data_IF_611193254081
#
_entry.id   IF_611193254081
#
_cell.length_a   1.000
_cell.length_b   1.000
_cell.length_c   1.000
_cell.angle_alpha   90.00
_cell.angle_beta   90.00
_cell.angle_gamma   90.00
#
_symmetry.space_group_name_H-M   'P 1'
#
loop_
_entity.id
_entity.type
_entity.pdbx_description
1 polymer ?
#
# COMPACT_ATOMS: atom_id res chain seq x y z
N UNK A 1 -33.08 4.21 -29.31
CA UNK A 1 -33.76 5.11 -28.53
C UNK A 1 -33.43 5.84 -27.50
N UNK A 2 -34.53 6.90 -27.23
CA UNK A 2 -34.43 8.05 -26.61
C UNK A 2 -33.70 7.89 -25.14
N UNK A 3 -32.58 8.54 -24.66
CA UNK A 3 -33.10 8.29 -23.10
C UNK A 3 -33.16 9.83 -22.15
N UNK A 4 -34.53 9.95 -21.82
CA UNK A 4 -34.57 10.96 -21.07
C UNK A 4 -34.41 10.44 -19.50
N UNK A 5 -33.37 11.31 -19.36
CA UNK A 5 -32.75 11.92 -17.94
C UNK A 5 -32.16 13.63 -18.14
N UNK A 6 -33.12 14.53 -17.91
CA UNK A 6 -32.37 16.00 -17.69
C UNK A 6 -31.94 16.25 -16.70
N UNK A 7 -30.95 15.56 -16.61
CA UNK A 7 -29.67 15.85 -14.97
C UNK A 7 -28.30 16.84 -15.52
N UNK A 8 -28.59 17.94 -15.86
CA UNK A 8 -27.56 18.90 -16.39
C UNK A 8 -26.68 19.09 -15.20
N UNK A 9 -26.92 18.42 -14.30
CA UNK A 9 -26.45 18.58 -12.60
C UNK A 9 -24.97 17.91 -13.18
N UNK A 10 -24.41 17.75 -13.45
CA UNK A 10 -23.08 17.34 -13.52
C UNK A 10 -22.21 17.74 -14.01
N UNK A 11 -21.01 18.53 -13.65
CA UNK A 11 -19.98 19.33 -14.71
C UNK A 11 -19.28 18.13 -15.63
N UNK A 12 -19.34 18.02 -16.71
CA UNK A 12 -19.08 17.54 -17.61
C UNK A 12 -16.87 17.40 -17.41
N UNK A 13 -16.56 17.31 -16.54
CA UNK A 13 -15.72 16.94 -16.13
C UNK A 13 -14.91 15.50 -17.05
N UNK A 14 -14.36 16.13 -18.16
CA UNK A 14 -13.80 15.43 -18.82
C UNK A 14 -12.24 15.38 -18.49
N UNK A 15 -11.62 13.94 -18.18
CA UNK A 15 -10.40 14.02 -17.50
C UNK A 15 -9.43 14.15 -18.73
N UNK A 16 -8.56 15.13 -18.84
CA UNK A 16 -7.82 15.35 -20.53
C UNK A 16 -6.78 16.02 -19.87
N UNK A 17 -5.90 16.97 -21.05
CA UNK A 17 -5.01 17.95 -20.87
C UNK A 17 -5.47 18.70 -21.82
N UNK A 18 -4.82 20.12 -21.06
CA UNK A 18 -5.08 21.23 -22.40
C UNK A 18 -3.63 21.41 -23.51
N UNK A 19 -3.64 21.06 -24.43
CA UNK A 19 -2.53 20.92 -25.89
C UNK A 19 -3.07 22.25 -26.78
N UNK A 20 -1.66 22.92 -26.80
CA UNK A 20 -1.48 23.55 -27.64
C UNK A 20 -1.94 22.82 -29.47
N UNK A 21 -2.92 23.21 -30.48
CA UNK A 21 -3.29 22.51 -31.32
C UNK A 21 -2.54 24.05 -32.64
N UNK A 22 -1.39 23.15 -33.11
CA UNK A 22 -0.90 24.59 -34.01
C UNK A 22 -1.26 24.28 -35.68
N UNK A 23 -2.29 23.53 -35.66
CA UNK A 23 -3.45 23.54 -37.15
C UNK A 23 -4.40 24.57 -36.65
N UNK A 24 -4.75 24.99 -35.61
CA UNK A 24 -6.06 25.73 -35.07
C UNK A 24 -5.52 26.50 -34.67
N UNK A 25 -4.91 26.44 -34.24
CA UNK A 25 -4.26 28.36 -33.28
C UNK A 25 -5.00 28.42 -32.71
N UNK A 26 -5.13 27.02 -31.35
CA UNK A 26 -6.11 27.47 -30.17
C UNK A 26 -5.45 26.24 -29.09
N UNK A 27 -5.39 26.52 -28.24
CA UNK A 27 -5.86 25.77 -27.19
C UNK A 27 -6.88 25.05 -27.20
N UNK A 28 -6.45 23.59 -26.96
CA UNK A 28 -7.71 22.34 -27.50
C UNK A 28 -7.60 21.34 -26.33
N UNK A 29 -8.76 21.05 -25.67
CA UNK A 29 -8.92 20.54 -24.46
C UNK A 29 -8.99 18.78 -24.94
N UNK A 30 -7.81 18.11 -24.77
CA UNK A 30 -7.64 16.55 -25.27
C UNK A 30 -8.41 15.98 -24.32
N UNK A 31 -9.30 14.79 -24.27
CA UNK A 31 -9.84 14.73 -23.77
C UNK A 31 -9.82 13.44 -23.69
N UNK A 32 -9.57 12.51 -22.47
CA UNK A 32 -8.78 11.44 -22.10
C UNK A 32 -10.43 10.05 -22.25
N UNK A 33 -11.26 10.74 -22.28
CA UNK A 33 -12.58 9.81 -22.39
C UNK A 33 -13.49 9.79 -23.44
N UNK A 34 -12.39 8.67 -24.57
CA UNK A 34 -12.93 8.28 -25.20
C UNK A 34 -13.67 7.10 -25.22
N UNK A 35 -13.26 6.37 -24.13
CA UNK A 35 -14.06 5.27 -23.56
C UNK A 35 -14.97 5.39 -22.27
N UNK A 36 -15.18 6.21 -22.05
CA UNK A 36 -16.19 5.40 -20.35
C UNK A 36 -17.62 6.04 -20.79
N UNK A 37 -17.86 5.00 -21.65
CA UNK A 37 -20.02 5.24 -21.79
C UNK A 37 -19.64 4.21 -19.99
N UNK A 38 -21.02 4.95 -19.57
CA UNK A 38 -21.80 4.57 -18.21
C UNK A 38 -21.82 2.61 -18.46
N UNK A 39 -20.77 2.32 -18.21
CA UNK A 39 -20.86 0.68 -17.50
C UNK A 39 -20.47 1.07 -15.90
N UNK A 40 -21.68 0.16 -15.30
CA UNK A 40 -21.79 -0.10 -13.95
C UNK A 40 -20.28 -0.13 -13.56
N UNK A 41 -20.04 -0.01 -12.02
CA UNK A 41 -19.07 0.00 -11.44
C UNK A 41 -18.61 -1.16 -11.47
N UNK A 42 -17.25 -1.71 -11.91
CA UNK A 42 -16.86 -2.96 -11.60
C UNK A 42 -16.67 -3.65 -9.84
N UNK A 43 -17.31 -4.83 -9.97
CA UNK A 43 -16.66 -4.86 -8.39
C UNK A 43 -15.71 -6.35 -8.33
N UNK A 44 -14.73 -5.69 -7.15
CA UNK A 44 -13.65 -6.87 -7.19
C UNK A 44 -14.34 -7.16 -5.51
N UNK A 45 -14.55 -8.84 -5.71
CA UNK A 45 -14.90 -9.21 -4.29
C UNK A 45 -13.29 -9.39 -3.53
N UNK A 46 -13.01 -9.15 -2.31
CA UNK A 46 -11.76 -9.68 -1.59
C UNK A 46 -12.11 -10.25 -0.46
N UNK A 47 -11.92 -10.97 -0.18
CA UNK A 47 -11.67 -12.09 1.34
C UNK A 47 -13.52 -12.03 2.01
N UNK A 48 -14.75 -11.93 0.61
CA UNK A 48 -16.18 -12.03 0.85
C UNK A 48 -17.15 -10.47 0.74
N UNK A 49 -16.21 -9.33 0.91
CA UNK A 49 -16.52 -8.03 0.28
C UNK A 49 -16.24 -7.28 -1.12
N UNK A 50 -17.23 -6.76 -1.44
CA UNK A 50 -17.43 -6.12 -2.72
C UNK A 50 -16.70 -4.68 -2.97
N UNK A 51 -15.60 -4.61 -3.24
CA UNK A 51 -14.81 -3.40 -3.24
C UNK A 51 -15.11 -2.92 -4.73
N UNK A 52 -15.05 -1.47 -4.77
CA UNK A 52 -16.00 -0.85 -6.32
C UNK A 52 -14.01 -1.03 -6.78
N UNK A 53 -14.04 -1.18 -8.27
CA UNK A 53 -12.26 -1.36 -9.10
C UNK A 53 -12.53 -0.02 -9.81
N UNK A 54 -13.79 0.67 -9.98
CA UNK A 54 -14.13 1.79 -10.57
C UNK A 54 -14.67 2.53 -9.86
N UNK A 55 -14.42 3.76 -10.19
CA UNK A 55 -15.36 5.25 -10.19
C UNK A 55 -16.30 5.60 -11.00
N UNK A 56 -17.21 6.55 -10.93
CA UNK A 56 -18.26 7.29 -12.02
C UNK A 56 -17.74 8.83 -11.48
N UNK A 57 -17.71 9.32 -12.76
CA UNK A 57 -17.42 10.81 -12.62
C UNK A 57 -17.76 11.52 -11.60
N UNK A 58 -19.02 11.38 -11.18
CA UNK A 58 -19.23 12.14 -9.41
C UNK A 58 -18.67 11.39 -8.72
N UNK A 59 -18.71 10.29 -8.50
CA UNK A 59 -17.47 9.67 -7.03
C UNK A 59 -16.45 10.05 -7.37
N UNK A 60 -15.85 10.33 -8.45
CA UNK A 60 -14.57 10.79 -8.52
C UNK A 60 -14.26 12.18 -7.92
N UNK A 61 -15.27 12.60 -8.41
CA UNK A 61 -14.91 14.58 -8.19
C UNK A 61 -15.52 14.66 -6.32
N UNK A 62 -16.21 13.95 -5.58
CA UNK A 62 -16.57 13.70 -4.84
C UNK A 62 -15.43 13.31 -3.87
N UNK A 63 -14.98 12.14 -4.41
CA UNK A 63 -13.34 11.55 -3.46
C UNK A 63 -12.14 13.09 -3.90
N UNK A 64 -12.14 14.08 -5.15
CA UNK A 64 -11.09 14.48 -5.28
C UNK A 64 -11.39 15.98 -4.17
N UNK A 65 -12.62 16.49 -4.38
CA UNK A 65 -13.17 17.05 -3.34
C UNK A 65 -12.89 17.30 -1.82
N UNK A 66 -13.45 15.78 -1.37
CA UNK A 66 -13.34 15.80 0.16
C UNK A 66 -13.05 14.63 0.58
N UNK A 67 -12.35 13.31 0.12
CA UNK A 67 -11.54 12.67 0.82
C UNK A 67 -10.00 13.15 0.41
N UNK A 68 -9.50 13.21 -1.30
CA UNK A 68 -8.25 13.69 -1.27
C UNK A 68 -7.44 13.79 -0.31
N UNK A 69 -6.01 13.80 -0.28
CA UNK A 69 -5.24 14.53 0.12
C UNK A 69 -4.98 16.11 0.06
N UNK A 70 -5.04 17.33 0.66
CA UNK A 70 -5.23 18.45 -0.08
C UNK A 70 -3.72 18.91 -0.36
N UNK A 71 -3.91 19.88 -1.63
CA UNK A 71 -2.71 20.12 -2.19
C UNK A 71 -1.30 21.12 -1.02
N UNK A 72 -2.06 21.56 -0.11
CA UNK A 72 -1.39 22.25 1.13
C UNK A 72 -0.38 21.87 1.49
N UNK A 73 0.04 20.43 1.60
CA UNK A 73 1.08 19.74 2.35
C UNK A 73 2.46 19.61 1.60
N UNK A 74 3.38 19.63 2.25
CA UNK A 74 4.64 19.86 2.29
C UNK A 74 5.11 18.93 1.00
N UNK A 75 4.56 17.67 1.21
CA UNK A 75 5.09 16.32 0.17
C UNK A 75 3.47 15.98 -0.47
N UNK A 76 2.57 16.83 -1.07
CA UNK A 76 1.36 16.80 -1.87
C UNK A 76 1.85 16.02 -3.17
N UNK A 77 2.95 16.45 -3.75
CA UNK A 77 3.66 16.04 -4.93
C UNK A 77 3.69 14.40 -5.38
N UNK A 78 3.85 14.15 -4.20
CA UNK A 78 4.36 12.35 -4.13
C UNK A 78 3.33 11.47 -3.85
N UNK A 79 3.11 10.24 -3.83
CA UNK A 79 1.92 9.15 -3.67
C UNK A 79 2.67 8.45 -2.50
N UNK A 80 1.99 9.01 -1.12
CA UNK A 80 2.07 8.77 0.11
C UNK A 80 0.95 7.37 0.62
N UNK A 81 1.32 6.46 1.89
CA UNK A 81 0.37 5.40 2.21
C UNK A 81 -0.72 6.47 2.67
N UNK A 82 -0.88 7.06 3.29
CA UNK A 82 -1.87 7.70 3.39
C UNK A 82 -2.90 8.10 1.85
N UNK A 83 -2.09 8.76 0.80
CA UNK A 83 -3.36 8.61 -0.57
C UNK A 83 -3.99 7.14 -0.66
N UNK A 84 -3.01 6.34 -0.67
CA UNK A 84 -3.61 4.97 -1.01
C UNK A 84 -4.35 4.17 0.40
N UNK A 85 -4.23 4.54 1.37
CA UNK A 85 -5.11 4.59 2.11
C UNK A 85 -6.58 5.12 2.18
N UNK A 86 -6.77 6.21 1.90
CA UNK A 86 -7.85 7.24 1.94
C UNK A 86 -8.38 6.55 0.15
N UNK A 87 -8.10 6.18 -0.24
CA UNK A 87 -8.60 5.69 -1.82
C UNK A 87 -9.10 4.05 -1.24
N UNK A 88 -8.46 3.31 -0.59
CA UNK A 88 -8.85 1.89 -0.43
C UNK A 88 -9.92 1.89 0.76
N UNK A 89 -10.20 3.37 1.94
CA UNK A 89 -11.14 3.26 2.69
C UNK A 89 -12.32 3.87 1.46
N UNK A 90 -11.73 4.66 0.90
CA UNK A 90 -13.13 5.44 -0.09
C UNK A 90 -14.23 4.19 -0.66
N UNK A 91 -13.08 3.09 -1.60
CA UNK A 91 -13.72 1.79 -1.82
C UNK A 91 -14.25 0.77 -1.40
N UNK A 92 -14.43 1.01 -0.53
CA UNK A 92 -14.37 -0.17 0.56
C UNK A 92 -16.03 -0.17 0.95
N UNK A 93 -16.83 -1.14 0.86
CA UNK A 93 -18.14 -1.18 1.16
C UNK A 93 -18.63 -0.84 2.57
N UNK A 94 -19.99 -0.92 2.63
CA UNK A 94 -20.67 0.28 3.89
C UNK A 94 -20.23 -0.89 5.11
N UNK A 95 -20.17 -2.32 5.22
CA UNK A 95 -20.08 -3.40 6.22
C UNK A 95 -19.02 -3.07 6.24
N UNK A 96 -17.69 -2.58 5.78
CA UNK A 96 -16.54 -2.01 6.59
C UNK A 96 -15.85 -1.11 7.00
N UNK A 97 -16.80 0.39 6.50
CA UNK A 97 -16.33 1.80 6.77
C UNK A 97 -17.46 1.71 8.54
N UNK A 98 -16.47 1.73 9.50
CA UNK A 98 -17.66 2.20 10.77
C UNK A 98 -16.48 2.78 11.38
N UNK A 99 -16.83 3.91 12.81
CA UNK A 99 -15.71 4.63 13.30
C UNK A 99 -14.57 3.84 13.59
N UNK A 100 -14.57 2.45 14.71
CA UNK A 100 -14.43 1.66 15.08
C UNK A 100 -12.95 1.12 14.00
N UNK A 101 -13.95 0.98 13.19
CA UNK A 101 -12.42 1.04 12.08
C UNK A 101 -11.12 1.82 11.32
N UNK A 102 -12.43 3.18 10.93
CA UNK A 102 -11.35 4.02 10.63
C UNK A 102 -10.48 4.65 12.12
N UNK A 103 -10.24 4.72 12.98
CA UNK A 103 -9.53 4.43 14.24
C UNK A 103 -8.80 3.57 14.19
N UNK A 104 -9.18 2.52 13.67
CA UNK A 104 -7.91 1.59 13.92
C UNK A 104 -7.12 1.39 12.55
N UNK A 105 -7.56 2.02 11.64
CA UNK A 105 -6.84 2.35 10.26
C UNK A 105 -5.43 3.73 10.77
N UNK A 106 -5.94 4.64 11.80
CA UNK A 106 -5.37 5.66 11.61
C UNK A 106 -4.39 5.09 13.20
N UNK A 107 -4.19 3.70 13.13
CA UNK A 107 -3.19 2.98 14.35
C UNK A 107 -1.69 3.40 13.80
N UNK A 108 -0.31 3.42 14.32
CA UNK A 108 0.80 2.76 14.10
C UNK A 108 0.69 2.05 14.09
N UNK A 109 0.00 1.08 14.63
CA UNK A 109 0.57 -0.64 14.88
C UNK A 109 -0.29 -0.92 13.50
N UNK A 110 -1.39 -0.46 13.23
CA UNK A 110 -1.52 -0.66 11.84
C UNK A 110 -0.82 -0.11 10.24
N UNK A 111 0.08 0.98 10.55
CA UNK A 111 0.45 1.69 9.67
C UNK A 111 1.96 0.61 9.12
N UNK A 112 2.33 0.02 10.83
CA UNK A 112 3.96 -0.47 10.47
C UNK A 112 3.35 -1.73 9.76
N UNK A 113 2.21 -1.92 10.14
CA UNK A 113 1.57 -3.72 9.30
C UNK A 113 1.55 -3.31 8.06
N UNK A 114 0.97 -2.37 7.70
CA UNK A 114 0.69 -2.69 5.89
C UNK A 114 2.02 -1.83 5.40
N UNK A 115 2.75 -1.07 6.14
CA UNK A 115 4.67 -0.82 5.57
C UNK A 115 5.03 -2.59 5.44
N UNK A 116 5.06 -3.37 6.31
CA UNK A 116 5.38 -4.71 6.36
C UNK A 116 4.90 -5.45 5.41
N UNK A 117 3.57 -5.31 5.35
CA UNK A 117 2.69 -5.76 3.88
C UNK A 117 3.30 -5.44 3.03
N UNK A 118 3.21 -4.21 2.37
CA UNK A 118 3.68 -3.78 0.96
C UNK A 118 5.39 -4.27 0.63
N UNK A 119 6.35 -4.09 1.93
CA UNK A 119 7.73 -4.39 1.56
C UNK A 119 7.69 -6.22 1.47
N UNK A 120 6.96 -7.13 1.95
CA UNK A 120 6.70 -8.16 1.83
C UNK A 120 6.29 -9.07 0.41
N UNK A 121 5.36 -8.11 0.12
CA UNK A 121 4.77 -8.72 -1.31
C UNK A 121 5.38 -8.21 -2.61
N UNK A 122 6.40 -7.09 -2.25
CA UNK A 122 6.95 -6.28 -3.26
C UNK A 122 8.01 -6.95 -3.77
N UNK A 123 8.98 -8.18 -2.40
CA UNK A 123 9.87 -9.26 -3.01
C UNK A 123 9.21 -10.45 -3.36
N UNK A 124 7.92 -11.10 -2.72
CA UNK A 124 7.13 -11.98 -3.28
C UNK A 124 6.81 -11.85 -4.52
N UNK A 125 6.32 -11.14 -5.24
CA UNK A 125 5.67 -11.03 -6.47
C UNK A 125 7.05 -11.19 -7.10
N UNK A 126 7.92 -10.62 -6.92
CA UNK A 126 9.02 -10.89 -8.04
C UNK A 126 9.87 -11.92 -8.19
N UNK A 127 9.64 -12.67 -7.12
CA UNK A 127 10.23 -13.87 -6.52
C UNK A 127 9.18 -14.77 -7.16
N UNK A 128 8.32 -14.98 -6.98
CA UNK A 128 7.21 -15.56 -7.74
C UNK A 128 7.15 -15.79 -9.67
N UNK A 129 7.05 -14.08 -9.90
CA UNK A 129 7.75 -14.30 -11.72
C UNK A 129 8.80 -14.34 -11.66
N UNK A 130 10.03 -14.65 -11.01
CA UNK A 130 11.11 -15.53 -11.61
C UNK A 130 10.97 -17.00 -11.10
N UNK A 131 10.16 -17.31 -10.44
CA UNK A 131 9.65 -18.84 -10.52
C UNK A 131 8.72 -19.29 -12.04
N UNK A 132 7.81 -18.45 -11.90
CA UNK A 132 6.90 -18.76 -13.49
C UNK A 132 7.77 -18.55 -14.83
N UNK A 133 9.20 -17.59 -14.47
CA UNK A 133 9.45 -17.27 -16.02
C UNK A 133 10.45 -18.65 -15.94
N UNK A 134 11.58 -19.02 -15.27
CA UNK A 134 12.08 -20.13 -14.54
C UNK A 134 11.18 -21.23 -15.59
N UNK A 135 10.12 -21.61 -14.88
CA UNK A 135 9.03 -22.90 -15.32
C UNK A 135 9.20 -22.91 -16.93
N UNK A 136 8.97 -22.00 -17.03
CA UNK A 136 8.39 -21.85 -18.56
C UNK A 136 9.72 -21.91 -19.10
N UNK A 137 11.23 -21.56 -19.03
CA UNK A 137 12.08 -21.99 -19.75
C UNK A 137 12.35 -23.24 -19.27
N UNK A 138 11.84 -24.25 -18.80
CA UNK A 138 12.20 -25.39 -18.42
C UNK A 138 11.00 -26.43 -19.15
N UNK A 139 9.84 -25.83 -19.32
CA UNK A 139 8.58 -26.27 -20.22
C UNK A 139 8.99 -25.83 -21.35
N UNK A 140 9.24 -25.18 -21.74
CA UNK A 140 9.04 -24.43 -23.24
C UNK A 140 9.97 -25.04 -24.51
N UNK A 141 9.88 -24.86 -25.73
CA UNK A 141 10.27 -25.53 -26.94
C UNK A 141 12.29 -25.31 -26.71
N UNK A 142 12.77 -24.49 -25.74
CA UNK A 142 14.23 -23.93 -25.63
C UNK A 142 14.69 -24.72 -24.42
N UNK A 143 13.76 -25.65 -23.84
CA UNK A 143 14.51 -26.57 -22.41
C UNK A 143 15.77 -26.62 -21.84
N UNK A 144 15.97 -25.61 -20.64
CA UNK A 144 17.35 -25.97 -20.47
C UNK A 144 17.24 -26.84 -18.95
N UNK A 145 18.55 -26.87 -18.90
CA UNK A 145 19.42 -28.16 -17.72
C UNK A 145 19.44 -27.07 -16.78
N UNK A 146 18.43 -27.04 -15.71
CA UNK A 146 18.96 -26.32 -14.48
C UNK A 146 20.08 -26.63 -13.74
N UNK A 147 21.21 -25.71 -13.59
CA UNK A 147 22.48 -25.69 -13.26
C UNK A 147 22.47 -25.75 -11.76
N UNK A 148 23.53 -26.30 -10.72
CA UNK A 148 23.88 -25.86 -9.19
C UNK A 148 23.18 -24.42 -8.80
N UNK A 149 24.07 -24.11 -9.82
CA UNK A 149 24.11 -22.03 -9.05
C UNK A 149 22.46 -21.96 -9.28
N UNK A 150 21.84 -22.21 -10.21
CA UNK A 150 20.44 -22.04 -9.60
C UNK A 150 19.59 -22.40 -8.73
N UNK A 151 20.25 -23.65 -8.02
CA UNK A 151 19.60 -24.28 -7.30
C UNK A 151 19.86 -23.27 -5.68
N UNK A 152 21.01 -22.84 -6.16
CA UNK A 152 21.74 -22.18 -4.77
C UNK A 152 20.74 -20.65 -4.97
N UNK A 153 20.90 -20.32 -6.19
CA UNK A 153 20.11 -19.16 -6.20
C UNK A 153 18.50 -18.82 -5.20
N UNK A 154 17.21 -20.35 -5.86
CA UNK A 154 16.01 -20.51 -5.56
C UNK A 154 16.14 -20.42 -3.85
N UNK A 155 17.64 -21.01 -3.18
CA UNK A 155 17.86 -21.34 -1.84
C UNK A 155 17.83 -19.43 -1.04
N UNK A 156 18.73 -19.20 -1.63
CA UNK A 156 18.82 -17.53 -1.42
C UNK A 156 17.58 -16.87 -1.22
N UNK A 157 16.94 -16.52 -2.27
CA UNK A 157 15.29 -16.07 -2.79
C UNK A 157 14.48 -16.42 -1.54
N UNK A 158 14.52 -18.32 -1.19
CA UNK A 158 13.69 -18.75 -0.23
C UNK A 158 14.02 -18.21 1.31
N UNK A 159 15.22 -17.81 1.17
CA UNK A 159 15.60 -17.42 2.83
C UNK A 159 15.65 -15.95 2.91
N UNK A 160 15.48 -15.34 1.98
CA UNK A 160 15.31 -14.06 2.15
C UNK A 160 13.47 -13.77 2.81
N UNK A 161 12.76 -14.31 1.49
CA UNK A 161 11.22 -14.73 1.70
C UNK A 161 10.84 -14.77 2.88
N UNK A 162 12.04 -16.11 3.91
CA UNK A 162 11.28 -16.07 5.16
C UNK A 162 11.85 -15.46 6.49
N UNK A 163 12.79 -14.37 5.82
CA UNK A 163 12.63 -12.81 6.59
C UNK A 163 12.02 -11.58 6.32
N UNK A 164 11.38 -11.04 5.27
CA UNK A 164 10.70 -10.41 4.97
C UNK A 164 8.93 -10.92 5.58
N UNK A 165 9.11 -12.38 5.57
CA UNK A 165 7.52 -12.57 6.65
C UNK A 165 8.10 -12.38 8.08
N UNK A 166 9.26 -12.59 8.55
CA UNK A 166 9.41 -12.44 10.13
C UNK A 166 8.80 -11.03 10.52
N UNK A 167 9.31 -10.61 9.52
CA UNK A 167 9.26 -8.51 10.02
C UNK A 167 7.93 -8.74 9.99
N UNK A 168 7.02 -9.18 8.80
CA UNK A 168 5.48 -8.83 8.89
C UNK A 168 4.92 -10.00 9.95
N UNK A 169 5.23 -10.98 10.36
CA UNK A 169 4.57 -11.90 11.59
C UNK A 169 4.58 -11.36 12.95
N UNK A 170 5.41 -10.20 13.19
CA UNK A 170 6.23 -9.57 14.14
C UNK A 170 5.16 -8.64 13.99
N UNK A 171 4.58 -7.68 13.01
CA UNK A 171 4.01 -6.67 12.66
C UNK A 171 2.16 -7.42 13.33
N UNK A 172 2.30 -8.19 12.49
CA UNK A 172 0.24 -8.88 12.84
C UNK A 172 0.80 -9.38 13.73
N UNK A 173 1.82 -10.01 14.86
CA UNK A 173 1.52 -10.44 15.87
C UNK A 173 0.99 -9.12 17.27
N UNK A 174 1.65 -8.05 16.76
CA UNK A 174 1.08 -6.86 17.60
C UNK A 174 -0.30 -6.66 17.36
N UNK A 175 -1.19 -7.10 16.07
CA UNK A 175 -2.29 -7.00 15.83
C UNK A 175 -3.00 -7.89 16.46
N UNK A 176 -3.25 -9.25 16.88
CA UNK A 176 -3.50 -10.55 17.34
C UNK A 176 -3.25 -10.07 18.87
N UNK A 177 -2.27 -10.05 19.36
CA UNK A 177 -2.49 -9.50 20.72
C UNK A 177 -2.95 -8.49 21.37
N UNK A 178 -3.13 -7.75 20.37
CA UNK A 178 -3.60 -6.72 20.94
C UNK A 178 -3.33 -5.94 21.50
N UNK A 179 -1.60 -5.49 21.20
CA UNK A 179 -0.54 -4.87 22.26
C UNK A 179 -0.40 -3.06 21.90
N UNK A 180 -0.11 -2.79 22.42
CA UNK A 180 0.22 -0.95 22.08
C UNK A 180 -1.14 -0.29 21.60
N UNK A 181 -1.44 0.44 20.66
CA UNK A 181 -2.70 1.44 20.63
C UNK A 181 -3.95 0.55 19.82
N UNK A 182 -3.84 -0.64 19.83
CA UNK A 182 -4.45 -1.35 19.11
C UNK A 182 -5.34 -2.19 19.87
N UNK A 183 -4.97 -2.23 21.68
CA UNK A 183 -5.54 -2.69 22.52
C UNK A 183 -6.98 -2.39 22.76
N UNK A 184 -7.65 -1.31 22.46
CA UNK A 184 -8.86 -1.00 22.58
C UNK A 184 -10.09 -1.60 21.62
N UNK A 185 -9.29 -2.26 20.64
CA UNK A 185 -10.32 -2.61 19.78
C UNK A 185 -10.23 -4.32 19.88
N UNK A 186 -9.62 -4.96 20.63
CA UNK A 186 -9.23 -6.34 20.92
C UNK A 186 -10.14 -6.68 22.78
N UNK A 187 -11.04 -7.55 22.53
CA UNK A 187 -11.86 -7.77 23.07
C UNK A 187 -11.26 -8.94 24.22
N UNK A 188 -10.08 -9.58 23.59
CA UNK A 188 -9.48 -10.55 25.10
C UNK A 188 -8.67 -10.22 25.89
N UNK A 189 -9.79 -10.57 26.80
CA UNK A 189 -9.51 -10.34 28.76
C UNK A 189 -8.45 -10.80 28.88
N UNK A 190 -6.74 -10.75 29.09
CA UNK A 190 -6.01 -11.28 29.02
C UNK A 190 -6.01 -12.87 30.74
N UNK A 191 -7.02 -12.43 31.05
CA UNK A 191 -7.33 -13.44 32.58
C UNK A 191 -8.10 -14.55 32.05
N UNK A 192 -9.33 -14.24 31.41
CA UNK A 192 -10.17 -15.36 31.01
C UNK A 192 -10.19 -15.94 29.28
N UNK A 193 -9.34 -15.18 28.84
CA UNK A 193 -8.98 -15.88 27.34
C UNK A 193 -10.39 -16.33 26.17
N UNK A 194 -11.08 -15.41 26.65
CA UNK A 194 -12.50 -15.73 26.06
C UNK A 194 -12.51 -14.22 24.91
N UNK A 195 -12.40 -14.24 23.96
CA UNK A 195 -12.69 -13.74 22.50
C UNK A 195 -14.03 -13.99 22.33
N UNK A 196 -14.81 -12.72 21.84
CA UNK A 196 -15.93 -12.33 20.95
C UNK A 196 -15.45 -12.76 19.67
N UNK A 197 -15.82 -14.66 19.46
CA UNK A 197 -15.37 -15.14 18.35
C UNK A 197 -16.02 -14.67 17.27
N UNK A 198 -17.01 -13.97 17.10
CA UNK A 198 -17.82 -13.78 15.65
C UNK A 198 -17.59 -12.34 15.46
N UNK A 199 -18.00 -11.38 16.39
CA UNK A 199 -16.90 -10.21 16.16
C UNK A 199 -15.43 -9.95 15.69
N UNK A 200 -14.37 -10.82 16.48
CA UNK A 200 -13.27 -10.50 16.62
C UNK A 200 -13.11 -11.98 14.90
N UNK A 201 -13.93 -12.80 14.38
CA UNK A 201 -13.30 -13.04 12.78
C UNK A 201 -14.14 -11.88 11.81
N UNK A 202 -15.26 -11.36 12.23
CA UNK A 202 -15.74 -10.05 11.38
C UNK A 202 -14.45 -9.36 11.09
N UNK A 203 -13.94 -8.71 12.33
CA UNK A 203 -12.81 -7.69 12.31
C UNK A 203 -11.56 -7.93 11.87
N UNK A 204 -11.27 -9.24 11.66
CA UNK A 204 -10.02 -9.87 11.15
C UNK A 204 -10.24 -9.93 9.93
N UNK A 205 -11.51 -10.63 9.18
CA UNK A 205 -11.52 -10.34 7.72
C UNK A 205 -11.79 -8.78 6.90
N UNK A 206 -12.27 -8.27 7.87
CA UNK A 206 -12.10 -6.80 7.44
C UNK A 206 -10.57 -6.02 7.39
N UNK A 207 -10.25 -6.81 8.23
CA UNK A 207 -8.39 -6.06 8.40
C UNK A 207 -8.03 -6.79 7.27
N UNK A 208 -8.18 -8.19 6.62
CA UNK A 208 -7.35 -8.71 5.56
C UNK A 208 -7.87 -8.34 4.05
N UNK A 209 -9.20 -8.28 3.72
CA UNK A 209 -9.80 -7.32 3.10
C UNK A 209 -9.72 -5.96 2.63
N UNK A 210 -9.42 -5.10 3.51
CA UNK A 210 -8.87 -4.07 3.23
C UNK A 210 -7.32 -3.36 2.67
N UNK A 211 -6.12 -4.80 3.57
CA UNK A 211 -5.22 -5.00 3.55
C UNK A 211 -4.92 -4.82 2.00
N UNK A 212 -5.67 -6.09 1.81
CA UNK A 212 -5.24 -7.07 0.21
C UNK A 212 -5.66 -6.00 -0.39
N UNK A 213 -6.50 -4.83 -0.21
CA UNK A 213 -6.84 -3.62 -1.32
C UNK A 213 -5.52 -2.66 -1.49
N UNK A 214 -5.46 -2.55 -0.11
CA UNK A 214 -4.19 -1.37 0.17
C UNK A 214 -2.58 -1.85 -0.89
N UNK A 215 -2.26 -2.97 -0.70
CA UNK A 215 -1.13 -3.65 -1.39
C UNK A 215 -1.12 -3.47 -2.64
N UNK A 216 -2.89 -4.19 -3.26
CA UNK A 216 -3.26 -4.01 -4.94
C UNK A 216 -2.80 -2.93 -5.41
N UNK A 217 -3.26 -1.48 -4.15
CA UNK A 217 -3.78 -0.48 -5.02
C UNK A 217 -1.80 0.28 -4.96
N UNK A 218 -1.05 -0.54 -4.17
CA UNK A 218 0.36 -0.21 -3.99
C UNK A 218 1.11 -0.46 -5.36
N UNK A 219 0.50 -2.04 -5.38
CA UNK A 219 1.81 -2.70 -6.18
C UNK A 219 1.24 -2.69 -7.48
N UNK A 220 0.47 -1.48 -8.12
CA UNK A 220 0.56 -1.10 -9.47
C UNK A 220 -0.91 -1.58 -10.04
N UNK A 221 -1.64 -1.86 -9.26
CA UNK A 221 -3.04 -2.77 -9.29
C UNK A 221 -2.61 -4.11 -10.41
N UNK A 222 -1.79 -4.60 -10.39
CA UNK A 222 -1.44 -5.99 -10.95
C UNK A 222 -1.32 -7.21 -10.05
N UNK A 223 -1.70 -8.38 -10.56
CA UNK A 223 -1.88 -9.94 -9.65
C UNK A 223 -3.01 -9.85 -8.78
N UNK A 224 -3.58 -8.99 -8.60
CA UNK A 224 -4.65 -9.15 -7.57
C UNK A 224 -4.95 -10.76 -7.41
N UNK A 225 -4.80 -11.71 -8.10
CA UNK A 225 -5.48 -12.94 -7.99
C UNK A 225 -4.08 -13.63 -6.40
N UNK A 226 -2.71 -13.21 -7.36
CA UNK A 226 -1.57 -14.03 -6.55
C UNK A 226 -1.65 -13.16 -5.15
N UNK A 227 -2.05 -11.55 -5.22
CA UNK A 227 -2.20 -11.42 -3.76
C UNK A 227 -3.01 -11.94 -2.67
N UNK A 228 -4.36 -11.65 -3.69
CA UNK A 228 -5.63 -12.36 -2.83
C UNK A 228 -4.88 -14.03 -2.10
N UNK A 229 -4.51 -14.94 -3.42
CA UNK A 229 -3.88 -16.61 -3.19
C UNK A 229 -3.04 -16.35 -1.74
N UNK A 230 -2.23 -15.28 -1.62
CA UNK A 230 -0.84 -15.14 -0.84
C UNK A 230 -1.19 -14.96 0.78
N UNK A 231 -2.02 -14.05 0.37
CA UNK A 231 -3.06 -13.06 1.56
C UNK A 231 -3.77 -14.25 2.43
N UNK A 232 -4.67 -14.81 1.58
CA UNK A 232 -5.16 -16.33 2.22
C UNK A 232 -4.34 -17.76 2.91
N UNK A 233 -3.55 -17.41 2.37
CA UNK A 233 -1.84 -18.38 2.73
C UNK A 233 -1.52 -18.05 3.98
N UNK A 234 -0.74 -17.05 3.96
CA UNK A 234 -0.48 -16.45 5.23
C UNK A 234 -0.95 -16.20 6.55
N UNK A 235 -2.22 -15.80 6.42
CA UNK A 235 -3.51 -15.81 7.79
C UNK A 235 -4.03 -16.31 7.81
N UNK A 236 -4.53 -17.09 7.10
CA UNK A 236 -5.43 -18.33 7.16
C UNK A 236 -4.76 -19.90 7.13
N UNK A 237 -4.89 -21.00 7.68
CA UNK A 237 -4.78 -21.80 8.14
C UNK A 237 -5.20 -22.62 6.87
N UNK A 238 -4.48 -23.53 6.28
CA UNK A 238 -5.22 -24.93 5.47
C UNK A 238 -6.48 -25.48 5.67
N UNK A 239 -7.09 -25.29 6.89
CA UNK A 239 -8.36 -25.84 7.27
C UNK A 239 -9.59 -24.52 7.43
N UNK A 240 -8.75 -23.23 7.40
CA UNK A 240 -9.59 -22.35 7.21
C UNK A 240 -9.37 -21.20 5.94
N UNK A 241 -8.89 -21.85 4.40
CA UNK A 241 -9.06 -20.97 3.29
C UNK A 241 -10.11 -21.17 2.97
N UNK A 242 -10.15 -20.31 2.71
CA UNK A 242 -11.55 -19.37 1.60
C UNK A 242 -11.51 -19.89 0.35
N UNK A 243 -12.22 -20.99 -0.35
CA UNK A 243 -12.67 -21.58 -1.46
C UNK A 243 -12.48 -20.16 -2.59
N UNK A 244 -11.16 -20.60 -3.07
CA UNK A 244 -10.94 -19.61 -4.40
C UNK A 244 -10.23 -20.80 -5.46
N UNK A 245 -10.97 -19.99 -6.81
CA UNK A 245 -10.16 -20.84 -8.16
C UNK A 245 -8.78 -20.53 -7.74
N UNK A 246 -7.93 -21.27 -7.71
CA UNK A 246 -6.46 -21.54 -7.77
C UNK A 246 -6.39 -21.32 -9.39
N UNK A 247 -6.12 -20.07 -9.70
CA UNK A 247 -5.89 -20.06 -11.20
C UNK A 247 -3.94 -20.05 -11.59
N UNK A 248 -2.83 -20.15 -10.48
CA UNK A 248 -1.64 -20.30 -10.23
C UNK A 248 -1.78 -21.54 -9.48
N UNK A 249 -1.51 -22.27 -10.01
CA UNK A 249 -1.14 -23.73 -8.88
C UNK A 249 0.45 -23.56 -8.98
N UNK A 250 1.19 -23.89 -7.93
CA UNK A 250 2.78 -24.12 -7.70
C UNK A 250 2.92 -25.34 -7.54
N UNK A 251 3.69 -26.42 -8.06
CA UNK A 251 4.16 -27.27 -7.75
C UNK A 251 4.89 -27.89 -5.97
N UNK A 252 4.93 -28.89 -5.36
CA UNK A 252 5.35 -28.87 -4.41
C UNK A 252 6.53 -28.35 -3.73
N UNK A 253 7.43 -28.44 -4.58
CA UNK A 253 8.43 -27.69 -5.05
C UNK A 253 8.80 -26.45 -4.94
N UNK A 254 8.16 -25.66 -6.14
CA UNK A 254 8.15 -24.39 -5.69
C UNK A 254 7.27 -23.33 -4.43
N UNK A 255 6.35 -24.27 -4.10
CA UNK A 255 5.73 -23.93 -2.73
C UNK A 255 6.42 -24.44 -1.93
N UNK A 256 7.21 -25.30 -1.67
CA UNK A 256 8.54 -25.31 -0.83
C UNK A 256 9.34 -23.99 -0.70
N UNK A 257 9.87 -23.44 -2.05
CA UNK A 257 10.66 -22.34 -1.83
C UNK A 257 9.59 -21.56 -1.52
N UNK A 258 8.90 -20.67 -2.21
CA UNK A 258 8.11 -19.39 -1.73
C UNK A 258 7.36 -19.62 0.09
N UNK A 259 7.40 -21.05 0.28
CA UNK A 259 6.09 -20.74 1.78
C UNK A 259 7.41 -20.87 3.02
N UNK A 260 8.47 -21.28 2.77
CA UNK A 260 8.94 -21.59 3.75
C UNK A 260 9.63 -22.44 4.56
N UNK A 261 10.25 -23.35 5.20
CA UNK A 261 10.35 -24.46 5.96
C UNK A 261 9.44 -24.03 7.17
N UNK A 262 9.03 -23.38 7.79
CA UNK A 262 8.33 -22.64 9.00
C UNK A 262 6.72 -23.23 9.30
N UNK A 263 5.80 -23.06 7.91
CA UNK A 263 4.39 -23.54 7.91
C UNK A 263 4.18 -25.37 8.08
N UNK A 264 4.04 -25.56 8.83
CA UNK A 264 3.87 -26.85 9.53
C UNK A 264 2.15 -27.28 9.27
N UNK A 265 1.29 -27.78 9.14
CA UNK A 265 -0.20 -28.73 9.24
C UNK A 265 0.47 -29.42 10.45
N UNK A 266 -0.60 -28.88 11.46
CA UNK A 266 -1.41 -29.12 12.45
C UNK A 266 -2.36 -29.72 12.41
N UNK A 267 -3.19 -30.27 13.58
CA UNK A 267 -4.56 -30.36 13.92
C UNK A 267 -5.43 -28.67 13.95
N UNK A 268 -6.75 -28.55 13.49
CA UNK A 268 -7.27 -27.66 13.27
C UNK A 268 -7.20 -26.64 14.93
N UNK A 269 -7.16 -26.87 15.70
CA UNK A 269 -7.08 -26.98 17.00
C UNK A 269 -5.88 -26.28 17.47
N UNK A 270 -5.31 -26.58 16.87
CA UNK A 270 -3.58 -26.28 17.75
C UNK A 270 -2.94 -25.32 16.29
N UNK A 271 -4.00 -25.42 15.26
CA UNK A 271 -2.89 -24.37 14.35
C UNK A 271 -3.28 -23.40 14.02
N UNK A 272 -2.00 -22.50 14.17
CA UNK A 272 -1.81 -20.96 13.80
C UNK A 272 -1.60 -20.54 12.10
N UNK A 273 -1.98 -19.54 12.24
CA UNK A 273 -1.57 -19.06 10.67
C UNK A 273 -0.22 -18.94 10.19
N UNK A 274 -0.01 -19.85 9.15
CA UNK A 274 1.39 -19.73 8.64
C UNK A 274 2.09 -18.72 9.04
N UNK A 275 2.16 -17.88 9.35
CA UNK A 275 2.52 -16.58 9.37
C UNK A 275 3.01 -16.23 10.83
N UNK A 276 2.49 -16.38 11.59
CA UNK A 276 2.62 -16.98 13.45
C UNK A 276 3.45 -17.79 13.18
N UNK A 277 3.20 -18.83 12.78
CA UNK A 277 4.47 -19.83 12.86
C UNK A 277 6.01 -19.88 12.14
N UNK A 278 6.20 -18.88 11.85
CA UNK A 278 7.55 -17.99 11.44
C UNK A 278 7.90 -17.34 12.26
N UNK A 279 7.47 -17.26 13.84
CA UNK A 279 8.29 -16.69 15.22
C UNK A 279 8.29 -17.59 15.87
N UNK A 280 8.14 -18.88 15.70
CA UNK A 280 8.26 -20.25 16.84
C UNK A 280 9.59 -20.38 16.41
N UNK A 281 10.59 -20.65 15.52
CA UNK A 281 11.58 -20.90 15.45
C UNK A 281 12.70 -20.03 14.17
N UNK A 282 13.26 -18.78 15.10
CA UNK A 282 13.33 -18.19 14.50
C UNK A 282 15.31 -17.76 14.42
N UNK A 283 15.48 -18.25 13.70
CA UNK A 283 17.16 -18.54 13.22
C UNK A 283 17.71 -17.37 14.20
N UNK A 284 19.04 -17.76 14.92
CA UNK A 284 19.45 -16.58 15.66
C UNK A 284 20.05 -15.77 14.71
N UNK A 285 20.60 -15.61 13.97
CA UNK A 285 21.29 -14.12 12.78
C UNK A 285 19.59 -13.61 12.27
N UNK A 286 18.83 -13.92 12.09
CA UNK A 286 17.46 -13.12 12.01
C UNK A 286 16.81 -12.36 13.41
N UNK A 287 17.38 -12.72 14.42
CA UNK A 287 16.56 -12.22 15.57
C UNK A 287 16.57 -10.57 15.31
N UNK A 288 18.17 -10.03 15.27
CA UNK A 288 17.61 -8.50 14.73
C UNK A 288 16.41 -7.72 14.21
N UNK A 289 15.81 -8.85 12.56
CA UNK A 289 14.91 -8.48 12.30
C UNK A 289 13.36 -7.56 13.22
N UNK A 290 13.67 -8.97 14.14
CA UNK A 290 12.54 -8.58 15.00
C UNK A 290 12.47 -6.92 15.64
N UNK A 291 14.09 -6.33 15.66
CA UNK A 291 13.67 -4.86 16.42
C UNK A 291 13.82 -3.65 15.07
N UNK A 292 13.59 -3.90 13.85
CA UNK A 292 13.93 -3.62 12.69
C UNK A 292 12.82 -2.06 12.95
N UNK A 293 13.24 -1.20 12.99
CA UNK A 293 12.08 0.20 13.09
C UNK A 293 11.54 0.78 14.77
N UNK A 294 11.94 -0.22 15.66
CA UNK A 294 12.50 0.09 16.85
C UNK A 294 13.47 0.37 17.37
N UNK A 295 14.99 -0.39 17.14
CA UNK A 295 16.18 -0.10 17.14
C UNK A 295 17.31 -0.09 16.01
N UNK A 296 17.73 1.10 15.75
CA UNK A 296 18.80 0.86 14.92
C UNK A 296 19.93 -0.24 14.75
N UNK A 297 19.23 -0.86 13.30
CA UNK A 297 20.36 -1.77 13.03
C UNK A 297 22.07 -1.84 13.24
N UNK A 298 22.54 -2.59 14.42
CA UNK A 298 24.15 -2.51 13.84
C UNK A 298 24.82 -3.49 13.60
N UNK A 299 25.32 -3.68 12.28
CA UNK A 299 25.64 -5.23 11.92
C UNK A 299 26.11 -4.86 10.79
N UNK A 300 26.71 -6.24 10.21
CA UNK A 300 27.27 -6.33 9.16
C UNK A 300 26.58 -6.99 7.87
N UNK A 301 25.20 -7.39 8.01
CA UNK A 301 24.28 -8.10 7.23
C UNK A 301 23.45 -7.24 6.61
N UNK A 302 23.98 -6.99 5.18
CA UNK A 302 23.26 -6.46 3.89
C UNK A 302 22.04 -6.21 3.99
N UNK A 303 21.43 -7.41 4.44
CA UNK A 303 20.10 -7.78 3.89
C UNK A 303 19.22 -7.47 5.14
N UNK A 304 20.08 -7.24 6.07
CA UNK A 304 19.18 -6.40 7.16
C UNK A 304 18.97 -5.22 7.29
N UNK A 305 20.05 -4.73 6.83
CA UNK A 305 20.39 -3.25 6.53
C UNK A 305 19.59 -2.71 5.09
N UNK A 306 19.10 -3.83 4.43
CA UNK A 306 18.21 -3.57 3.51
C UNK A 306 16.62 -3.19 3.81
N UNK A 307 16.80 -4.11 4.42
CA UNK A 307 15.07 -4.19 4.80
C UNK A 307 14.48 -3.30 5.86
N UNK A 308 15.96 -2.82 6.90
CA UNK A 308 15.75 -1.87 7.78
C UNK A 308 15.38 -0.40 6.52
N UNK A 309 16.19 -0.09 6.17
CA UNK A 309 16.19 1.07 5.09
C UNK A 309 14.97 1.40 4.77
N UNK A 310 13.97 0.37 3.72
CA UNK A 310 12.89 0.07 3.02
C UNK A 310 11.56 -0.26 4.37
N UNK A 311 12.21 -0.11 5.57
CA UNK A 311 10.92 -0.06 6.42
C UNK A 311 10.99 1.42 7.37
N UNK A 312 12.28 1.91 7.66
CA UNK A 312 12.33 3.15 7.88
C UNK A 312 11.86 4.69 7.35
N UNK A 313 12.63 4.33 5.78
CA UNK A 313 12.76 5.61 4.85
C UNK A 313 10.88 5.93 4.79
N UNK A 314 11.12 7.19 4.77
CA UNK A 314 9.47 7.63 4.48
C UNK A 314 9.13 7.96 3.05
N UNK A 315 8.23 7.42 2.20
CA UNK A 315 7.56 7.47 1.04
C UNK A 315 8.36 8.37 -0.12
N UNK A 316 8.02 9.39 0.53
CA UNK A 316 8.61 10.94 -0.02
C UNK A 316 9.99 11.31 -0.28
N UNK A 317 10.90 9.91 0.64
CA UNK A 317 12.23 10.12 0.15
C UNK A 317 12.96 9.19 -0.18
N UNK A 318 12.21 8.18 -1.09
CA UNK A 318 12.16 6.75 -0.89
C UNK A 318 13.62 6.56 -2.46
N UNK A 319 13.08 7.61 -3.95
CA UNK A 319 13.88 7.73 -4.74
C UNK A 319 15.39 8.64 -4.67
N UNK A 320 15.38 8.69 -3.52
CA UNK A 320 16.92 9.80 -2.82
C UNK A 320 18.01 8.05 -1.96
N UNK A 321 17.37 7.13 -1.94
CA UNK A 321 17.64 6.04 -1.10
C UNK A 321 17.67 4.97 -2.06
N UNK A 322 17.26 5.11 -3.51
CA UNK A 322 17.17 4.29 -4.88
C UNK A 322 16.41 3.18 -4.25
N UNK A 323 15.54 3.26 -4.00
CA UNK A 323 14.36 2.27 -3.30
C UNK A 323 12.74 2.53 -4.08
N UNK A 324 12.40 1.92 -4.53
CA UNK A 324 10.91 1.65 -4.98
C UNK A 324 10.29 0.67 -4.84
N UNK A 325 9.23 1.05 -4.29
CA UNK A 325 8.42 0.25 -3.43
C UNK A 325 6.94 0.46 -4.11
N UNK A 326 6.35 -0.33 -4.84
CA UNK A 326 5.15 -0.01 -5.79
C UNK A 326 5.20 1.71 -6.44
N UNK A 327 3.71 2.20 -6.10
CA UNK A 327 3.93 3.67 -6.47
C UNK A 327 3.97 4.52 -5.51
N UNK A 328 4.52 3.96 -4.00
CA UNK A 328 4.99 4.80 -3.04
C UNK A 328 6.58 5.55 -3.58
N UNK A 329 6.17 7.03 -2.93
CA UNK A 329 6.81 7.92 -3.70
C UNK A 329 7.01 8.46 -5.12
N UNK A 330 6.16 7.74 -5.32
CA UNK A 330 6.21 8.38 -7.18
C UNK A 330 5.88 9.52 -7.04
N UNK A 331 5.39 9.97 -8.29
CA UNK A 331 4.79 11.93 -8.78
C UNK A 331 3.58 11.45 -8.89
N UNK A 332 2.63 12.07 -8.05
CA UNK A 332 1.42 11.70 -8.29
C UNK A 332 0.52 12.66 -9.70
N UNK A 333 1.33 13.44 -10.54
CA UNK A 333 0.58 13.88 -11.68
C UNK A 333 1.03 13.16 -12.67
N UNK A 334 1.52 11.60 -12.51
CA UNK A 334 1.59 10.58 -13.44
C UNK A 334 0.28 9.86 -13.03
N UNK A 335 -0.52 9.68 -11.96
CA UNK A 335 -1.42 8.82 -11.82
C UNK A 335 -2.92 9.93 -11.84
N UNK A 336 -3.44 9.02 -11.76
CA UNK A 336 -5.04 9.32 -11.91
C UNK A 336 -6.01 9.51 -10.41
N UNK A 337 -6.82 9.37 -10.72
CA UNK A 337 -7.69 9.52 -9.27
C UNK A 337 -7.83 7.70 -8.59
N UNK A 338 -7.84 6.75 -9.25
CA UNK A 338 -7.91 5.70 -8.98
C UNK A 338 -6.19 4.87 -8.57
N UNK A 339 -5.31 6.08 -8.84
CA UNK A 339 -3.91 5.53 -8.88
C UNK A 339 -3.58 4.26 -9.70
N UNK A 340 -4.02 4.68 -10.84
CA UNK A 340 -3.72 4.12 -12.11
C UNK A 340 -2.52 4.84 -12.96
N UNK A 341 -1.52 4.53 -13.36
CA UNK A 341 -0.06 5.10 -14.24
C UNK A 341 -1.00 5.46 -15.52
N UNK A 342 -0.51 6.81 -15.69
CA UNK A 342 -0.89 7.60 -16.92
C UNK A 342 -0.12 7.47 -18.00
N UNK A 343 0.38 6.71 -18.76
CA UNK A 343 1.71 6.44 -19.96
C UNK A 343 1.06 7.73 -20.73
N UNK A 344 0.45 8.19 -20.79
CA UNK A 344 0.63 9.64 -21.71
C UNK A 344 1.06 9.97 -20.78
N UNK A 345 1.00 10.82 -19.90
CA UNK A 345 1.17 11.63 -18.62
C UNK A 345 2.96 10.91 -18.64
N UNK A 346 3.30 9.77 -18.40
CA UNK A 346 4.63 8.93 -18.06
C UNK A 346 5.63 9.30 -18.94
N UNK A 347 5.23 9.52 -20.76
CA UNK A 347 5.88 10.00 -21.99
C UNK A 347 5.86 11.19 -22.08
N UNK A 348 5.24 12.24 -21.52
CA UNK A 348 5.98 13.51 -21.45
C UNK A 348 7.09 14.16 -20.20
N UNK A 349 7.28 12.78 -19.06
CA UNK A 349 7.99 13.28 -18.09
C UNK A 349 9.52 12.75 -18.79
N UNK A 350 9.78 12.02 -20.58
CA UNK A 350 10.89 11.83 -20.78
C UNK A 350 11.63 10.93 -20.12
N UNK A 351 10.81 9.66 -18.95
CA UNK A 351 11.63 8.57 -18.23
C UNK A 351 12.46 8.17 -19.10
N UNK A 352 13.43 7.57 -19.11
CA UNK A 352 14.66 6.45 -20.41
C UNK A 352 15.33 5.87 -19.18
N UNK A 353 15.77 4.15 -20.02
CA UNK A 353 16.46 3.32 -19.43
C UNK A 353 17.86 3.92 -18.20
N UNK A 354 18.65 5.46 -18.70
CA UNK A 354 19.47 6.15 -18.04
C UNK A 354 18.56 7.24 -16.98
N UNK A 355 17.53 7.22 -17.33
CA UNK A 355 17.17 8.37 -16.39
C UNK A 355 15.43 8.12 -15.64
N UNK A 356 15.57 6.97 -14.71
CA UNK A 356 14.22 6.69 -14.49
C UNK A 356 14.45 6.33 -12.66
N UNK A 357 14.16 7.70 -11.72
CA UNK A 357 14.38 7.61 -10.47
C UNK A 357 13.54 6.53 -9.43
N UNK A 358 12.22 6.31 -10.35
CA UNK A 358 11.22 5.30 -9.34
C UNK A 358 11.44 3.98 -10.09
N UNK A 359 12.19 3.59 -11.31
CA UNK A 359 11.75 2.72 -11.97
C UNK A 359 10.85 2.02 -12.85
N UNK A 360 9.91 3.35 -13.20
CA UNK A 360 8.57 2.51 -13.87
C UNK A 360 9.26 2.09 -15.48
N UNK A 361 10.05 2.29 -15.63
CA UNK A 361 10.43 1.68 -17.36
C UNK A 361 11.33 0.74 -16.79
N UNK A 362 12.64 1.17 -15.95
CA UNK A 362 13.65 -0.21 -15.23
C UNK A 362 12.63 -1.35 -15.10
N UNK A 363 11.19 -1.34 -14.61
CA UNK A 363 10.76 -2.55 -13.96
C UNK A 363 12.23 -2.67 -12.70
N UNK A 364 11.22 -2.95 -11.38
CA UNK A 364 11.64 -3.31 -9.95
C UNK A 364 12.37 -4.98 -10.36
N UNK A 365 14.01 -5.48 -10.23
CA UNK A 365 14.01 -6.63 -10.51
C UNK A 365 15.01 -7.38 -9.16
N UNK A 366 14.97 -8.22 -9.24
CA UNK A 366 15.77 -8.87 -8.17
C UNK A 366 17.24 -9.16 -8.39
N UNK A 367 18.00 -8.88 -7.19
CA UNK A 367 19.11 -8.66 -7.00
C UNK A 367 19.70 -9.77 -7.15
N UNK A 368 20.87 -10.19 -8.00
CA UNK A 368 21.37 -11.31 -8.03
C UNK A 368 22.11 -11.93 -7.04
N UNK A 369 22.35 -12.53 -6.09
CA UNK A 369 23.03 -12.57 -4.59
C UNK A 369 24.30 -12.69 -4.93
N UNK A 370 25.87 -12.48 -4.34
CA UNK A 370 26.88 -12.55 -4.51
C UNK A 370 26.88 -14.27 -4.04
N UNK A 371 27.75 -15.43 -4.87
CA UNK A 371 28.46 -16.42 -4.72
C UNK A 371 28.69 -16.98 -3.10
N UNK A 372 29.19 -15.70 -2.45
CA UNK A 372 29.74 -16.23 -1.17
C UNK A 372 29.07 -15.18 -0.04
N UNK A 373 27.56 -14.87 -0.36
CA UNK A 373 26.63 -14.47 0.21
C UNK A 373 25.99 -15.13 2.12
N UNK A 374 25.82 -16.74 1.40
CA UNK A 374 25.66 -17.58 2.87
C UNK A 374 27.03 -17.86 3.77
N UNK A 375 28.18 -17.67 3.01
CA UNK A 375 29.21 -17.79 3.82
C UNK A 375 29.66 -16.10 4.56
N UNK A 376 29.23 -15.19 4.10
CA UNK A 376 29.27 -14.25 4.36
C UNK A 376 28.02 -13.57 6.10
N UNK A 377 26.92 -14.30 5.35
CA UNK A 377 25.85 -14.98 6.72
C UNK A 377 26.31 -15.53 7.77
N UNK A 378 27.76 -16.47 7.60
CA UNK A 378 27.94 -17.32 8.88
C UNK A 378 29.05 -16.24 9.45
N UNK A 379 29.71 -15.43 8.95
CA UNK A 379 30.50 -14.24 9.46
C UNK A 379 29.45 -13.10 10.19
N UNK A 380 28.76 -12.85 9.84
CA UNK A 380 27.58 -11.99 10.19
C UNK A 380 27.51 -11.46 11.50
N UNK A 381 28.15 -10.43 12.51
CA UNK A 381 28.20 -9.93 13.81
C UNK A 381 27.00 -9.17 14.22
N UNK A 382 26.57 -8.76 14.84
CA UNK A 382 25.03 -8.10 15.19
C UNK A 382 25.81 -7.55 16.50
N UNK A 383 25.63 -6.26 16.63
CA UNK A 383 26.32 -5.28 17.89
C UNK A 383 24.84 -4.59 18.20
N UNK A 384 25.29 -4.67 19.86
CA UNK A 384 24.46 -3.80 20.71
C UNK A 384 23.57 -2.08 20.15
N UNK A 385 22.55 -1.62 20.25
CA UNK A 385 22.21 -0.15 19.42
C UNK A 385 21.73 -0.04 20.82
N UNK A 386 22.33 1.02 20.55
CA UNK A 386 21.95 2.20 22.07
C UNK A 386 20.90 3.37 21.44
N UNK A 387 20.24 3.14 20.41
CA UNK A 387 19.64 4.46 19.29
C UNK A 387 18.33 3.75 19.24
N UNK A 388 16.92 4.44 19.74
CA UNK A 388 15.56 4.18 19.44
C UNK A 388 15.36 4.90 18.44
N UNK A 389 14.61 4.07 16.74
CA UNK A 389 13.91 5.10 16.22
C UNK A 389 12.51 5.26 16.34
N UNK A 390 12.99 6.87 15.87
CA UNK A 390 11.36 7.33 15.78
C UNK A 390 10.75 7.37 14.18
N UNK A 391 10.17 6.32 13.94
CA UNK A 391 9.08 6.48 12.39
C UNK A 391 8.23 8.03 12.35
N UNK A 392 7.88 8.37 11.28
CA UNK A 392 7.36 9.68 10.98
C UNK A 392 6.19 8.67 10.23
N UNK A 393 5.11 8.99 11.36
CA UNK A 393 3.66 8.28 10.32
C UNK A 393 2.93 8.96 10.38
N UNK A 394 2.14 9.41 8.83
CA UNK A 394 1.08 10.33 8.38
C UNK A 394 -0.23 9.67 9.35
N UNK A 395 -0.90 10.62 9.88
CA UNK A 395 -2.25 10.58 10.81
C UNK A 395 -3.26 11.01 9.75
N UNK A 396 -4.47 10.54 9.82
CA UNK A 396 -5.78 11.05 9.70
C UNK A 396 -5.95 12.18 10.88
N UNK A 397 -6.07 12.91 10.58
CA UNK A 397 -6.59 14.37 11.22
C UNK A 397 -8.34 13.82 12.37
N UNK A 398 -8.18 13.94 13.56
CA UNK A 398 -9.79 13.44 14.00
C UNK A 398 -11.38 13.86 13.06
N UNK A 399 -11.25 15.05 12.83
CA UNK A 399 -11.73 15.45 11.50
C UNK A 399 -11.95 14.68 10.29
N UNK A 400 -11.06 14.20 9.98
CA UNK A 400 -10.90 13.35 8.59
C UNK A 400 -11.29 11.93 9.32
N UNK A 401 -10.98 11.24 10.15
CA UNK A 401 -11.47 10.16 10.77
C UNK A 401 -13.01 10.38 11.06
N UNK A 402 -13.86 11.00 11.60
CA UNK A 402 -14.98 10.89 11.84
C UNK A 402 -15.72 11.08 10.09
N UNK A 403 -15.55 11.87 9.18
CA UNK A 403 -15.67 11.95 8.05
C UNK A 403 -15.70 10.80 7.35
N UNK A 404 -14.54 9.88 7.06
CA UNK A 404 -14.35 8.51 6.83
C UNK A 404 -15.46 8.15 6.98
N UNK A 405 -15.64 8.22 8.65
CA UNK A 405 -17.25 6.69 9.23
C UNK A 405 -18.42 7.03 8.91
N UNK A 406 -18.61 8.65 8.08
CA UNK A 406 -19.58 9.17 7.51
C UNK A 406 -19.39 9.06 6.24
N UNK A 407 -18.68 7.74 5.59
CA UNK A 407 -18.09 8.22 3.76
C UNK A 407 -19.26 7.69 3.07
N UNK A 408 -20.33 6.69 3.71
CA UNK A 408 -21.59 6.49 2.63
C UNK A 408 -22.42 7.64 2.74
N UNK A 409 -22.62 7.82 3.67
CA UNK A 409 -23.84 9.24 3.62
C UNK A 409 -23.53 10.25 3.17
N UNK A 410 -22.25 10.92 3.25
CA UNK A 410 -21.32 11.63 2.58
C UNK A 410 -21.80 11.65 1.15
N UNK A 411 -21.39 10.18 0.28
CA UNK A 411 -21.41 9.95 -0.82
C UNK A 411 -22.81 10.44 -1.36
N UNK A 412 -24.07 9.56 -0.80
CA UNK A 412 -25.29 9.72 -0.89
C UNK A 412 -25.89 11.12 -0.84
N UNK A 413 -25.78 12.00 0.30
CA UNK A 413 -26.20 13.10 0.07
C UNK A 413 -25.59 13.94 -1.00
N UNK A 414 -24.22 13.84 -1.35
CA UNK A 414 -23.95 14.71 -2.74
C UNK A 414 -24.67 13.70 -3.94
N UNK A 415 -24.62 12.62 -4.03
CA UNK A 415 -25.82 11.89 -5.29
C UNK A 415 -26.86 12.46 -5.24
N UNK A 416 -27.78 12.87 -4.19
CA UNK A 416 -29.18 13.37 -4.04
C UNK A 416 -29.29 14.79 -4.17
N UNK A 417 -28.62 15.49 -3.08
CA UNK A 417 -29.31 16.90 -2.38
C UNK A 417 -28.19 17.72 -3.02
N UNK A 418 -26.38 17.56 -2.62
CA UNK A 418 -25.21 18.17 -2.65
C UNK A 418 -24.85 18.35 -4.19
N UNK A 419 -24.71 20.18 -3.54
CA UNK A 419 -23.70 20.50 -5.23
C UNK A 419 -22.51 20.67 -4.66
N UNK A 420 -22.02 19.59 -5.90
CA UNK A 420 -20.76 19.21 -6.08
C UNK A 420 -20.40 21.03 -6.52
N UNK A 421 -18.93 21.45 -5.87
CA UNK A 421 -18.78 22.72 -6.21
C UNK A 421 -18.19 22.54 -7.50
N UNK A 422 -18.76 22.95 -8.95
CA UNK A 422 -17.98 22.51 -9.97
C UNK A 422 -16.31 24.00 -9.71
N UNK A 423 -15.89 23.70 -10.93
CA UNK A 423 -14.38 24.47 -10.92
C UNK A 423 -15.09 26.02 -11.06
N UNK A 424 -15.86 25.99 -11.70
CA UNK A 424 -16.21 27.65 -11.66
C UNK A 424 -16.99 27.63 -10.43
N UNK A 425 -18.02 27.28 -9.25
CA UNK A 425 -18.28 27.75 -8.21
C UNK A 425 -16.82 27.47 -7.32
N UNK A 426 -16.03 26.80 -7.20
CA UNK A 426 -15.10 27.23 -6.23
C UNK A 426 -13.98 28.54 -6.53
N UNK A 427 -13.98 29.04 -8.34
CA UNK A 427 -13.39 30.22 -8.06
C UNK A 427 -14.15 31.19 -7.98
N UNK A 428 -15.24 31.39 -8.18
CA UNK A 428 -15.85 32.35 -7.94
C UNK A 428 -15.84 32.29 -6.33
N UNK A 429 -16.33 31.73 -5.66
CA UNK A 429 -15.73 31.22 -4.27
C UNK A 429 -14.39 32.04 -3.92
N UNK A 430 -13.84 31.61 -4.43
CA UNK A 430 -11.90 31.97 -4.36
C UNK A 430 -11.87 33.39 -4.82
N UNK A 431 -12.65 33.68 -5.50
CA UNK A 431 -12.38 35.22 -6.24
C UNK A 431 -13.31 36.14 -4.80
N UNK A 432 -14.49 35.94 -4.47
CA UNK A 432 -15.17 36.74 -3.65
C UNK A 432 -14.51 36.05 -2.34
N UNK A 433 -13.46 35.03 -1.82
CA UNK A 433 -12.86 35.12 -0.19
C UNK A 433 -11.78 35.90 -0.20
N UNK A 434 -12.11 36.87 0.21
CA UNK A 434 -11.11 38.15 1.01
C UNK A 434 -10.31 37.81 1.79
N UNK A 435 -10.07 36.70 2.35
CA UNK A 435 -10.04 36.08 3.59
C UNK A 435 -8.54 35.64 3.08
N UNK A 436 -7.68 35.86 2.38
CA UNK A 436 -6.54 35.89 1.66
C UNK A 436 -5.70 37.26 2.74
N UNK A 437 -5.08 36.40 4.20
CA UNK A 437 -4.13 37.69 4.76
C UNK A 437 -2.73 38.09 3.77
N UNK A 438 -2.69 39.24 3.76
CA UNK A 438 -2.21 40.32 2.74
C UNK A 438 -0.22 39.34 3.10
N UNK A 439 0.31 39.40 1.90
CA UNK A 439 1.38 38.54 1.70
C UNK A 439 2.57 39.51 3.02
N UNK A 440 1.82 40.40 3.45
CA UNK A 440 2.51 41.37 4.24
C UNK A 440 2.69 40.98 6.09
N UNK A 441 1.17 40.58 6.10
CA UNK A 441 0.46 39.65 7.25
C UNK A 441 1.05 38.21 7.19
N UNK A 442 0.94 37.33 6.53
CA UNK A 442 1.72 36.40 6.66
C UNK A 442 3.45 36.20 6.59
N UNK A 443 4.06 36.97 6.43
CA UNK A 443 5.42 37.11 6.88
C UNK A 443 5.86 37.97 8.29
N UNK A 444 4.84 38.91 8.42
CA UNK A 444 4.81 38.93 9.95
C UNK A 444 4.87 37.63 10.52
N UNK A 445 3.74 36.93 10.50
CA UNK A 445 3.33 35.72 11.38
C UNK A 445 4.54 34.98 11.35
N UNK A 446 4.90 34.92 10.12
CA UNK A 446 6.46 34.01 9.46
C UNK A 446 7.33 34.26 10.79
N UNK A 447 7.87 35.36 10.71
CA UNK A 447 8.78 36.21 11.42
C UNK A 447 8.67 35.89 12.49
N UNK A 448 7.61 35.88 13.42
CA UNK A 448 6.94 35.95 14.69
C UNK A 448 6.73 34.70 15.40
N UNK A 449 6.56 33.64 14.15
CA UNK A 449 6.87 32.01 14.64
C UNK A 449 8.42 31.68 14.78
N UNK A 450 8.95 32.28 13.46
CA UNK A 450 10.73 32.04 13.37
C UNK A 450 11.21 32.89 14.78
N UNK A 451 10.37 33.64 15.56
CA UNK A 451 11.71 34.20 16.43
C UNK A 451 11.27 33.48 17.77
N UNK A 452 9.86 33.08 17.46
CA UNK A 452 9.15 32.46 19.01
C UNK A 452 10.52 30.50 19.22
N UNK A 453 9.94 30.27 17.92
CA UNK A 453 11.51 28.59 17.79
C UNK A 453 12.76 29.06 18.01
N UNK A 454 13.43 30.53 18.13
CA UNK A 454 14.71 30.58 18.34
C UNK A 454 14.59 31.03 19.84
N UNK A 455 13.50 32.11 20.29
CA UNK A 455 13.96 31.83 21.96
C UNK A 455 13.91 30.97 22.75
N UNK A 456 13.07 29.81 22.41
CA UNK A 456 13.17 28.61 22.83
C UNK A 456 14.18 27.60 22.70
N UNK A 457 15.27 28.01 22.19
CA UNK A 457 16.84 27.12 22.54
C UNK A 457 17.93 27.89 22.59
N UNK A 458 17.49 29.01 24.42
CA UNK A 458 18.12 29.30 24.58
C UNK A 458 17.72 29.03 26.45
#
# INVERSE_FOLDING_TARGET
>A
MIRIYNDDFVPKYVNGHWGWNAEKDCLQFDSHTKDTREGGNEIIVTCGFKFLASLNQVEELIFRQEFQRPPTTYDADVILLQDIRNLATYLAPPEIVNEEFCEFVNTKTMHTFLKALIIYFDYFLKVVEFILIRRDEIHGDKAQIQSTESNELKRVYSANLAQYRLLLAREYSNIVLGMNDVKKFHHIAPIINISWSIKDRAFHETILAFSTQVVWITLHRQDFTLIDMEMNRLFRSEHFKLSHSDRVKFTDAEARLLYGKNSRRCNYRSQNSPLIQELNNVEKRNRPILWIGRRKYQGNDVRILEIELQFIVNAAQMSLANISLGILGHPKCIYNTLLKLDWEAVRQYKFSETYDPYGIIKQPYLTIPSRNQEELRKLSKTYESFYELQSQIEYWTPERTRKFSRLHSIVEYFKTEGILTDVWIRCTREVEDTTYLGVEEIMKSFNEQKEKLRKKKH
#
